data_IF_662586276203
#
_entry.id   IF_662586276203
#
_cell.length_a   1.000
_cell.length_b   1.000
_cell.length_c   1.000
_cell.angle_alpha   90.00
_cell.angle_beta   90.00
_cell.angle_gamma   90.00
#
_symmetry.space_group_name_H-M   'P 1'
#
loop_
_entity.id
_entity.type
_entity.pdbx_description
1 polymer ?
#
# COMPACT_ATOMS: atom_id res chain seq x y z
N UNK A 1 13.14 -20.20 -0.92
CA UNK A 1 12.94 -18.82 -0.33
C UNK A 1 11.80 -18.50 -0.28
N UNK A 2 11.03 -18.07 0.59
CA UNK A 2 9.93 -17.15 1.04
C UNK A 2 9.42 -15.76 0.53
N UNK A 3 8.97 -15.29 0.02
CA UNK A 3 9.12 -13.55 -0.03
C UNK A 3 7.81 -13.18 -0.02
N UNK A 4 7.36 -11.95 0.64
CA UNK A 4 6.43 -10.72 0.75
C UNK A 4 6.51 -10.04 -0.70
N UNK A 5 5.15 -9.87 -1.24
CA UNK A 5 4.89 -9.08 -1.92
C UNK A 5 4.23 -7.70 -1.77
N UNK A 6 4.40 -6.94 -1.17
CA UNK A 6 3.83 -5.86 -1.11
C UNK A 6 3.18 -4.61 -1.81
N UNK A 7 1.87 -4.72 -2.25
CA UNK A 7 1.31 -3.87 -3.21
C UNK A 7 1.88 -2.52 -3.40
N UNK A 8 2.95 -2.15 -3.91
CA UNK A 8 3.77 -1.00 -3.79
C UNK A 8 3.03 0.04 -4.74
N UNK A 9 2.41 -0.51 -5.74
CA UNK A 9 1.83 0.84 -6.94
C UNK A 9 0.39 1.14 -5.77
N UNK A 10 -0.07 -0.14 -5.12
CA UNK A 10 -1.36 0.68 -4.44
C UNK A 10 -0.78 1.92 -3.50
N UNK A 11 0.22 1.05 -2.60
CA UNK A 11 0.52 1.96 -1.64
C UNK A 11 0.96 3.65 -1.85
N UNK A 12 1.72 3.66 -3.04
CA UNK A 12 1.45 4.65 -3.72
C UNK A 12 0.19 5.35 -4.51
N UNK A 13 0.12 4.83 -4.45
CA UNK A 13 -1.91 5.72 -5.30
C UNK A 13 -2.40 6.03 -4.39
N UNK A 14 -2.61 5.36 -2.85
CA UNK A 14 -3.27 5.68 -2.04
C UNK A 14 -2.80 7.07 -0.90
N UNK A 15 -1.47 6.90 -1.26
CA UNK A 15 -0.54 7.98 -0.43
C UNK A 15 -0.84 9.03 -1.21
N UNK A 16 -0.86 9.42 -2.62
CA UNK A 16 -1.12 10.47 -3.22
C UNK A 16 -2.48 11.08 -2.78
N UNK A 17 -3.21 10.05 -3.26
CA UNK A 17 -4.83 10.51 -2.85
C UNK A 17 -4.61 11.19 -1.71
N UNK A 18 -4.57 10.60 -0.51
CA UNK A 18 -4.59 11.02 0.62
C UNK A 18 -3.80 12.27 1.10
N UNK A 19 -2.51 12.61 0.42
CA UNK A 19 -2.10 13.58 0.30
C UNK A 19 -2.60 15.04 -0.24
N UNK A 20 -3.32 14.30 -1.48
CA UNK A 20 -4.28 15.36 -2.43
C UNK A 20 -5.65 16.31 -1.68
N UNK A 21 -5.83 15.12 -0.71
CA UNK A 21 -7.29 15.28 -0.21
C UNK A 21 -6.66 15.93 1.34
N UNK A 22 -5.48 15.99 1.62
CA UNK A 22 -5.22 16.88 3.05
C UNK A 22 -5.21 18.35 2.28
N UNK A 23 -4.57 18.29 1.02
CA UNK A 23 -4.10 19.78 0.67
C UNK A 23 -6.12 20.59 0.34
N UNK A 24 -6.99 19.89 0.05
CA UNK A 24 -8.40 19.88 -0.37
C UNK A 24 -9.21 20.53 0.85
N UNK A 25 -8.51 20.08 2.27
CA UNK A 25 -9.03 20.07 3.64
C UNK A 25 -10.37 19.01 3.80
N UNK A 26 -10.01 18.48 2.54
CA UNK A 26 -10.92 16.89 3.50
C UNK A 26 -10.13 16.06 4.44
N UNK A 27 -10.72 16.08 5.21
CA UNK A 27 -10.65 15.00 6.52
C UNK A 27 -10.35 13.90 6.30
N UNK A 28 -9.26 12.75 6.12
CA UNK A 28 -9.40 11.22 5.66
C UNK A 28 -8.73 10.75 6.99
N UNK A 29 -9.13 9.44 6.51
CA UNK A 29 -8.67 8.52 7.55
C UNK A 29 -7.36 8.20 7.57
N UNK A 30 -5.72 8.35 8.58
CA UNK A 30 -4.33 8.41 8.30
C UNK A 30 -4.23 6.87 8.21
N UNK A 31 -5.29 6.00 8.55
CA UNK A 31 -4.10 4.18 8.27
C UNK A 31 -5.46 3.68 6.66
N UNK A 32 -4.71 3.59 5.82
CA UNK A 32 -4.83 2.28 5.49
C UNK A 32 -4.45 0.92 5.51
N UNK A 33 -5.49 -0.50 5.51
CA UNK A 33 -4.78 -1.77 5.26
C UNK A 33 -5.38 -1.91 4.07
N UNK A 34 -4.05 -2.13 3.08
CA UNK A 34 -3.70 -2.08 2.10
C UNK A 34 -3.16 -3.95 1.85
N UNK A 35 -3.13 -4.97 2.76
CA UNK A 35 -2.89 -6.65 2.87
C UNK A 35 -1.23 -6.32 2.10
N UNK A 36 -0.62 -7.72 1.94
CA UNK A 36 0.18 -7.99 1.29
C UNK A 36 0.09 -9.87 1.33
N UNK A 37 0.71 -10.08 -0.33
CA UNK A 37 0.68 -11.70 -0.36
C UNK A 37 2.21 -12.44 -0.45
N UNK A 38 1.63 -13.58 0.65
CA UNK A 38 3.08 -14.33 0.66
C UNK A 38 3.39 -15.17 -0.56
N UNK A 39 4.65 -15.16 -1.09
CA UNK A 39 5.09 -15.79 -2.44
C UNK A 39 6.15 -16.86 -1.98
N UNK A 40 5.39 -17.84 -2.44
CA UNK A 40 6.14 -19.13 -2.23
C UNK A 40 7.27 -19.51 -2.83
N UNK A 41 8.11 -19.40 -3.16
CA UNK A 41 9.54 -19.64 -4.41
C UNK A 41 10.31 -21.05 -4.20
N UNK A 42 9.94 -21.73 -4.78
CA UNK A 42 10.97 -22.81 -4.90
C UNK A 42 12.33 -22.38 -5.08
N UNK A 43 12.95 -22.62 -3.78
CA UNK A 43 14.57 -21.80 -4.24
C UNK A 43 15.40 -23.16 -3.20
N UNK A 44 15.87 -23.41 -4.21
CA UNK A 44 17.28 -24.48 -3.93
C UNK A 44 18.29 -23.38 -3.50
#
# INVERSE_FOLDING_TARGET
MTSIRTPRQEVGQRAAQLLLGLLDGITQHPQVDLGFELVVRESS
#
